data_IF_697212907975
#
_entry.id   IF_697212907975
#
_cell.length_a   1.000
_cell.length_b   1.000
_cell.length_c   1.000
_cell.angle_alpha   90.00
_cell.angle_beta   90.00
_cell.angle_gamma   90.00
#
_symmetry.space_group_name_H-M   'P 1'
#
loop_
_entity.id
_entity.type
_entity.pdbx_description
1 polymer ?
#
# COMPACT_ATOMS: atom_id res chain seq x y z
N UNK A 1 -7.59 -18.43 -16.56
CA UNK A 1 -7.15 -17.33 -15.61
C UNK A 1 -6.80 -17.70 -14.58
N UNK A 2 -6.51 -18.81 -14.04
CA UNK A 2 -5.76 -19.00 -12.01
C UNK A 2 -4.25 -18.72 -12.83
N UNK A 3 -3.54 -18.91 -13.94
CA UNK A 3 -1.88 -19.10 -14.32
C UNK A 3 -1.67 -17.89 -14.47
N UNK A 4 -2.74 -16.66 -15.24
CA UNK A 4 -2.56 -15.53 -15.62
C UNK A 4 -2.48 -14.52 -14.35
N UNK A 5 -3.29 -14.83 -13.68
CA UNK A 5 -2.99 -14.45 -12.08
C UNK A 5 -2.43 -14.38 -11.20
N UNK A 6 -1.67 -16.11 -10.92
CA UNK A 6 -0.50 -16.21 -10.48
C UNK A 6 0.98 -15.82 -11.09
N UNK A 7 1.04 -15.84 -12.23
CA UNK A 7 2.47 -15.87 -13.18
C UNK A 7 2.28 -14.54 -13.46
N UNK A 8 1.83 -14.15 -14.54
CA UNK A 8 1.28 -12.55 -15.50
C UNK A 8 1.14 -11.85 -14.73
N UNK A 9 0.15 -11.51 -13.89
CA UNK A 9 -0.56 -10.11 -13.76
C UNK A 9 0.61 -9.55 -12.52
N UNK A 10 1.02 -10.71 -11.51
CA UNK A 10 1.56 -10.02 -10.33
C UNK A 10 2.95 -9.41 -11.45
N UNK A 11 3.46 -9.90 -12.17
CA UNK A 11 4.54 -9.37 -13.00
C UNK A 11 4.74 -8.02 -14.23
N UNK A 12 3.54 -7.56 -14.27
CA UNK A 12 3.11 -7.18 -15.13
C UNK A 12 3.06 -5.46 -13.87
N UNK A 13 4.15 -4.99 -13.72
CA UNK A 13 4.38 -3.44 -13.15
C UNK A 13 3.84 -2.64 -14.14
N UNK A 14 3.16 -1.48 -13.50
CA UNK A 14 2.71 -0.21 -14.59
C UNK A 14 3.15 0.81 -13.48
N UNK A 15 3.32 2.27 -14.66
CA UNK A 15 4.09 3.36 -13.87
C UNK A 15 2.56 4.02 -14.05
N UNK A 16 1.86 4.78 -13.40
CA UNK A 16 1.05 5.16 -13.53
C UNK A 16 0.90 6.42 -12.96
N UNK A 17 0.65 7.90 -13.37
CA UNK A 17 0.93 8.80 -13.45
C UNK A 17 -0.33 9.85 -13.13
N UNK A 18 -0.22 10.70 -11.86
CA UNK A 18 -1.39 11.44 -10.86
C UNK A 18 -1.28 12.65 -11.24
N UNK A 19 -1.91 13.59 -11.30
CA UNK A 19 -2.18 14.63 -11.02
C UNK A 19 -2.98 15.24 -10.25
N UNK A 20 -2.11 15.97 -9.27
CA UNK A 20 -3.29 16.45 -7.73
C UNK A 20 -2.93 18.09 -7.73
N UNK A 21 -3.90 18.74 -7.26
CA UNK A 21 -4.00 20.24 -7.57
C UNK A 21 -4.07 20.56 -6.05
N UNK A 22 -3.25 21.67 -5.62
CA UNK A 22 -3.76 22.50 -4.37
C UNK A 22 -3.30 23.83 -4.61
N UNK A 23 -4.53 24.52 -4.97
CA UNK A 23 -4.91 25.89 -5.58
C UNK A 23 -4.32 26.89 -4.15
N UNK A 24 -4.41 26.24 -3.06
CA UNK A 24 -4.48 27.38 -1.98
C UNK A 24 -3.01 26.97 -1.86
N UNK A 25 -1.90 26.36 -1.99
CA UNK A 25 -0.35 26.37 -2.18
C UNK A 25 0.00 26.95 -3.24
N UNK A 26 -0.02 27.72 -3.87
CA UNK A 26 0.33 28.68 -5.29
C UNK A 26 1.39 29.12 -4.81
N UNK A 27 1.12 29.79 -3.79
CA UNK A 27 2.37 30.41 -3.19
C UNK A 27 3.91 29.83 -2.32
N UNK A 28 3.50 28.22 -2.48
CA UNK A 28 4.17 27.39 -1.35
C UNK A 28 4.69 26.26 -2.55
N UNK A 29 4.64 26.03 -3.59
CA UNK A 29 4.89 25.07 -4.40
C UNK A 29 5.95 25.65 -5.95
N UNK A 30 6.56 25.20 -6.57
CA UNK A 30 7.37 24.85 -7.40
C UNK A 30 6.66 25.45 -8.57
N UNK A 31 6.60 26.55 -9.25
CA UNK A 31 6.11 27.29 -10.89
C UNK A 31 5.84 25.39 -11.62
N UNK A 32 6.73 24.74 -11.69
CA UNK A 32 6.17 24.02 -12.33
C UNK A 32 6.10 22.59 -11.60
N UNK A 33 5.44 22.47 -10.24
CA UNK A 33 5.24 21.54 -9.50
C UNK A 33 6.15 20.45 -8.64
N UNK A 34 5.49 20.13 -7.83
CA UNK A 34 6.74 18.78 -7.38
C UNK A 34 6.18 17.13 -8.10
N UNK A 35 7.06 16.83 -8.14
CA UNK A 35 7.31 15.49 -8.63
C UNK A 35 7.48 14.72 -7.57
N UNK A 36 6.66 13.26 -7.61
CA UNK A 36 6.74 12.34 -6.64
C UNK A 36 6.78 10.89 -6.99
N UNK A 37 7.73 10.46 -6.89
CA UNK A 37 7.87 8.97 -7.11
C UNK A 37 7.42 8.06 -5.94
N UNK A 38 6.05 7.81 -5.72
CA UNK A 38 5.56 6.82 -4.72
C UNK A 38 6.07 5.05 -5.14
N UNK A 39 6.40 4.45 -4.13
CA UNK A 39 6.71 3.56 -3.95
C UNK A 39 5.72 2.62 -2.79
N UNK A 40 5.32 1.42 -2.77
CA UNK A 40 4.35 0.89 -1.71
C UNK A 40 4.16 -0.62 -1.62
N UNK A 41 4.54 -1.16 -0.75
CA UNK A 41 4.25 -2.40 -0.09
C UNK A 41 5.13 -3.67 -1.30
N UNK A 42 6.45 -3.42 -1.28
CA UNK A 42 7.15 -4.21 -1.68
C UNK A 42 7.15 -5.81 -1.31
N UNK A 43 6.79 -5.92 0.17
CA UNK A 43 6.66 -7.67 0.29
C UNK A 43 7.74 -8.15 0.12
N UNK A 44 9.15 -7.72 0.18
CA UNK A 44 10.02 -8.89 -0.31
C UNK A 44 10.86 -9.85 1.07
N UNK A 45 10.53 -10.94 0.55
CA UNK A 45 10.60 -11.72 1.53
C UNK A 45 12.02 -12.66 1.17
N UNK A 46 12.99 -12.04 0.21
CA UNK A 46 13.96 -12.73 0.07
C UNK A 46 13.86 -14.51 -0.12
N UNK A 47 15.02 -15.06 -0.20
CA UNK A 47 15.32 -16.85 0.13
C UNK A 47 14.82 -17.13 -1.35
N UNK A 48 13.81 -17.94 -0.89
CA UNK A 48 13.16 -18.51 -2.24
C UNK A 48 12.59 -17.77 -3.36
N UNK A 49 12.49 -17.14 -3.12
CA UNK A 49 11.37 -15.74 -3.34
C UNK A 49 12.32 -14.29 -4.49
N UNK A 50 13.58 -14.58 -4.02
CA UNK A 50 14.71 -13.40 -4.21
C UNK A 50 14.81 -13.23 -6.05
N UNK A 51 14.74 -14.43 -6.66
CA UNK A 51 14.96 -14.66 -8.41
C UNK A 51 13.21 -14.24 -9.03
N UNK A 52 12.73 -13.58 -8.25
CA UNK A 52 11.13 -13.27 -9.01
C UNK A 52 11.06 -12.19 -8.34
N UNK A 53 11.42 -11.75 -7.05
CA UNK A 53 12.03 -10.36 -6.94
C UNK A 53 12.88 -9.37 -7.45
N UNK A 54 14.03 -9.99 -8.00
CA UNK A 54 14.94 -8.96 -8.60
C UNK A 54 14.17 -8.92 -10.42
N UNK A 55 13.53 -9.89 -10.58
CA UNK A 55 12.83 -9.62 -12.34
C UNK A 55 12.24 -8.62 -11.91
N UNK A 56 11.01 -8.35 -10.65
CA UNK A 56 10.42 -7.06 -10.67
C UNK A 56 11.27 -5.97 -10.35
N UNK A 57 12.10 -5.90 -9.76
CA UNK A 57 13.59 -4.37 -9.35
C UNK A 57 13.70 -4.24 -10.94
N UNK A 58 14.16 -5.47 -11.61
CA UNK A 58 14.87 -4.81 -13.19
C UNK A 58 13.62 -4.44 -13.97
N UNK A 59 12.56 -4.93 -13.35
CA UNK A 59 11.14 -3.96 -14.59
C UNK A 59 10.90 -2.66 -13.69
N UNK A 60 11.07 -2.16 -12.48
CA UNK A 60 11.24 -1.26 -11.90
C UNK A 60 11.49 0.10 -12.60
N UNK A 61 13.46 -0.75 -12.55
CA UNK A 61 14.41 -0.20 -13.04
C UNK A 61 14.00 0.26 -14.39
N UNK A 62 13.58 -0.50 -15.30
CA UNK A 62 13.72 -0.24 -16.52
C UNK A 62 12.26 1.13 -17.18
N UNK A 63 10.93 0.96 -15.84
CA UNK A 63 10.45 1.78 -15.96
C UNK A 63 10.41 3.47 -15.74
N UNK A 64 11.20 3.25 -14.99
CA UNK A 64 11.91 4.59 -13.84
C UNK A 64 13.31 5.20 -14.75
N UNK A 65 14.03 4.38 -15.41
CA UNK A 65 15.60 4.43 -16.07
C UNK A 65 15.54 6.67 -16.02
N UNK A 66 14.91 6.65 -16.89
CA UNK A 66 14.83 8.38 -17.56
C UNK A 66 13.52 8.87 -16.73
N UNK A 67 13.06 8.86 -15.84
CA UNK A 67 12.18 9.55 -14.51
C UNK A 67 13.21 10.73 -13.87
N UNK A 68 12.75 11.82 -13.90
CA UNK A 68 13.19 13.12 -13.04
C UNK A 68 11.72 12.84 -11.87
N UNK A 69 12.34 12.91 -10.65
CA UNK A 69 11.67 13.55 -9.61
C UNK A 69 12.27 14.39 -8.95
N UNK A 70 11.59 14.68 -7.52
CA UNK A 70 12.00 15.43 -6.74
C UNK A 70 12.02 14.54 -5.57
N UNK A 71 11.14 14.11 -5.18
CA UNK A 71 10.64 13.42 -4.12
C UNK A 71 10.73 11.59 -4.08
N UNK A 72 11.36 10.69 -3.83
CA UNK A 72 10.94 9.66 -3.39
C UNK A 72 10.36 9.40 -2.12
N UNK A 73 8.77 8.38 -2.28
CA UNK A 73 8.38 8.22 -1.40
C UNK A 73 7.78 6.83 -1.05
N UNK A 74 8.35 6.08 0.05
CA UNK A 74 7.49 4.82 0.60
C UNK A 74 7.05 4.52 1.46
N UNK A 75 5.71 4.08 0.74
CA UNK A 75 4.43 4.14 1.86
C UNK A 75 4.16 2.71 2.71
N UNK A 76 5.33 1.92 3.02
CA UNK A 76 5.34 1.06 4.17
C UNK A 76 4.68 -0.29 3.51
N UNK A 77 5.47 -1.55 3.87
CA UNK A 77 5.50 -2.86 3.76
C UNK A 77 6.62 -2.80 3.04
N UNK A 78 7.99 -2.64 3.26
CA UNK A 78 8.98 -3.30 2.80
C UNK A 78 9.43 -4.14 2.40
N UNK A 79 9.02 -4.98 3.59
CA UNK A 79 9.88 -6.36 3.75
C UNK A 79 8.42 -7.42 4.55
N UNK A 80 8.28 -8.61 3.95
CA UNK A 80 7.74 -9.80 4.21
C UNK A 80 8.11 -10.33 6.01
N UNK A 81 9.70 -10.86 5.09
CA UNK A 81 10.75 -11.25 6.70
C UNK A 81 11.82 -10.35 6.34
N UNK A 82 12.75 -10.22 7.14
CA UNK A 82 14.12 -9.51 7.33
C UNK A 82 15.09 -9.73 6.44
N UNK A 83 14.97 -11.41 5.81
CA UNK A 83 15.79 -11.72 4.66
C UNK A 83 15.72 -10.92 3.61
N UNK A 84 14.27 -10.45 3.38
CA UNK A 84 13.86 -9.34 2.38
C UNK A 84 14.84 -8.07 2.46
N UNK A 85 15.06 -7.37 3.28
CA UNK A 85 16.23 -6.60 3.21
C UNK A 85 17.25 -6.02 2.22
N UNK A 86 18.07 -6.74 1.65
CA UNK A 86 18.51 -7.47 0.53
C UNK A 86 17.84 -6.29 -0.53
N UNK A 87 16.81 -7.20 -0.81
CA UNK A 87 16.30 -6.73 -1.94
C UNK A 87 15.67 -5.17 -2.14
N UNK A 88 14.91 -4.60 -0.53
CA UNK A 88 14.67 -3.54 -0.84
C UNK A 88 15.73 -2.67 -0.81
N UNK A 89 17.33 -2.57 -0.51
CA UNK A 89 18.32 -1.68 -1.09
C UNK A 89 18.47 -1.65 -2.52
N UNK A 90 18.60 -3.20 -2.79
CA UNK A 90 18.44 -3.60 -4.06
C UNK A 90 17.67 -2.61 -5.06
N UNK A 91 16.07 -2.43 -4.51
CA UNK A 91 15.30 -1.66 -5.42
C UNK A 91 15.13 -0.36 -5.37
N UNK A 92 15.67 0.30 -3.96
CA UNK A 92 16.39 1.65 -3.97
C UNK A 92 17.44 2.27 -4.76
N UNK A 93 18.36 1.43 -5.20
CA UNK A 93 19.58 1.37 -5.87
C UNK A 93 19.33 1.12 -7.08
N UNK A 94 18.05 0.62 -7.56
CA UNK A 94 17.49 0.64 -9.11
C UNK A 94 16.87 1.73 -9.69
N UNK A 95 16.06 2.76 -8.86
CA UNK A 95 15.71 3.45 -8.88
C UNK A 95 16.23 4.86 -9.76
N UNK A 96 16.42 5.73 -10.28
CA UNK A 96 16.94 7.03 -10.14
C UNK A 96 17.08 7.75 -8.80
N UNK A 97 18.19 8.65 -8.08
CA UNK A 97 18.09 9.23 -6.81
C UNK A 97 17.03 10.39 -6.78
N UNK A 98 16.63 10.73 -6.07
CA UNK A 98 15.42 11.78 -5.86
C UNK A 98 16.19 13.53 -5.77
N UNK A 99 15.74 14.18 -6.31
CA UNK A 99 16.44 15.88 -5.72
C UNK A 99 16.56 16.32 -5.14
N UNK A 100 15.51 16.10 -4.00
CA UNK A 100 15.37 16.58 -2.78
C UNK A 100 15.38 15.84 -1.63
N UNK A 101 15.35 14.18 -1.76
CA UNK A 101 15.35 12.84 -0.58
C UNK A 101 14.75 11.82 -0.88
N UNK A 102 14.69 11.49 -0.20
CA UNK A 102 13.71 9.95 0.26
C UNK A 102 12.93 9.60 1.63
N UNK A 103 11.91 9.44 1.79
CA UNK A 103 11.04 9.25 2.83
C UNK A 103 9.98 7.61 3.25
N UNK A 104 10.11 7.47 3.78
CA UNK A 104 9.25 6.51 3.88
C UNK A 104 8.53 6.53 5.18
N UNK A 105 7.27 5.37 5.42
CA UNK A 105 6.47 5.04 6.58
C UNK A 105 6.84 3.81 7.07
N UNK A 106 6.24 2.79 8.20
CA UNK A 106 6.78 1.62 7.77
C UNK A 106 5.06 1.01 8.03
N UNK A 107 4.78 -0.30 7.18
CA UNK A 107 3.46 -1.11 7.24
C UNK A 107 3.46 -2.02 7.78
N UNK A 108 2.61 -2.91 8.24
CA UNK A 108 2.25 -3.60 9.51
C UNK A 108 3.00 -4.96 9.19
N UNK A 109 3.19 -5.27 7.77
CA UNK A 109 4.10 -6.35 7.50
C UNK A 109 5.80 -6.20 8.02
N UNK A 110 6.46 -4.59 8.07
CA UNK A 110 7.55 -4.24 8.44
C UNK A 110 7.63 -4.59 9.97
N UNK A 111 6.76 -4.57 11.00
CA UNK A 111 6.71 -4.97 12.18
C UNK A 111 6.85 -6.22 12.87
N UNK A 112 5.23 -7.26 11.71
CA UNK A 112 5.32 -8.61 12.14
C UNK A 112 5.26 -9.73 10.56
N UNK A 113 5.40 -10.57 10.86
CA UNK A 113 5.37 -11.59 10.43
C UNK A 113 4.38 -12.44 10.10
N UNK A 114 3.40 -12.35 8.75
CA UNK A 114 2.45 -13.02 8.64
C UNK A 114 1.80 -14.41 7.88
N UNK A 115 1.34 -15.71 8.27
CA UNK A 115 1.79 -17.06 7.38
C UNK A 115 0.51 -16.53 6.34
N UNK A 116 0.82 -15.87 5.34
CA UNK A 116 -0.62 -15.37 4.11
C UNK A 116 -0.21 -16.39 3.30
N UNK A 117 0.27 -17.11 2.91
CA UNK A 117 0.26 -18.50 2.40
C UNK A 117 -0.96 -19.53 2.83
N UNK A 118 -1.10 -19.94 4.53
CA UNK A 118 -2.03 -20.39 4.60
C UNK A 118 -3.66 -19.65 4.94
N UNK A 119 -3.50 -18.19 4.57
CA UNK A 119 -4.97 -18.14 4.68
C UNK A 119 -6.03 -18.37 3.82
N UNK A 120 -5.70 -18.18 2.72
CA UNK A 120 -6.59 -18.89 1.36
C UNK A 120 -6.94 -20.54 1.92
N UNK A 121 -6.25 -21.43 2.00
CA UNK A 121 -6.16 -22.61 2.47
C UNK A 121 -7.29 -22.89 3.29
N UNK A 122 -6.68 -22.02 4.98
CA UNK A 122 -7.77 -22.45 5.65
C UNK A 122 -9.41 -21.54 5.59
N UNK A 123 -9.43 -20.60 4.98
CA UNK A 123 -10.72 -19.89 4.68
C UNK A 123 -11.88 -20.78 3.36
N UNK A 124 -10.95 -21.79 2.99
CA UNK A 124 -11.67 -22.83 2.10
C UNK A 124 -12.13 -24.35 3.02
N UNK A 125 -11.05 -24.69 4.33
CA UNK A 125 -11.50 -25.43 4.83
C UNK A 125 -12.43 -24.95 5.97
N UNK A 126 -12.76 -23.69 5.95
CA UNK A 126 -13.75 -23.51 7.36
C UNK A 126 -14.94 -23.33 6.83
N UNK A 127 -14.67 -22.46 5.42
CA UNK A 127 -16.05 -22.31 4.22
C UNK A 127 -16.33 -23.97 4.28
N UNK A 128 -15.99 -25.28 3.82
CA UNK A 128 -16.31 -26.27 3.39
C UNK A 128 -16.76 -27.35 4.64
N UNK A 129 -16.33 -26.69 5.81
CA UNK A 129 -16.98 -27.37 7.04
C UNK A 129 -18.28 -26.37 7.48
N UNK A 130 -18.73 -25.31 7.11
CA UNK A 130 -19.75 -24.58 7.26
C UNK A 130 -21.18 -25.27 6.30
N UNK A 131 -20.31 -25.27 5.14
CA UNK A 131 -21.14 -25.94 3.89
C UNK A 131 -21.97 -27.37 4.22
N UNK A 132 -21.04 -28.51 5.45
CA UNK A 132 -21.22 -29.48 5.55
C UNK A 132 -22.46 -29.52 6.73
N UNK A 133 -21.95 -28.30 7.62
CA UNK A 133 -22.75 -28.24 8.57
C UNK A 133 -24.12 -28.11 8.01
N UNK A 134 -24.55 -27.07 7.05
CA UNK A 134 -25.61 -26.63 6.52
C UNK A 134 -26.47 -27.43 5.84
N UNK A 135 -25.60 -28.79 4.98
CA UNK A 135 -26.11 -29.96 3.79
C UNK A 135 -26.62 -31.07 4.89
N UNK A 136 -26.40 -31.05 6.62
CA UNK A 136 -26.53 -32.34 7.35
C UNK A 136 -27.74 -32.42 7.91
N UNK A 137 -28.63 -31.37 7.33
CA UNK A 137 -30.11 -31.83 7.32
C UNK A 137 -30.75 -31.73 6.27
N UNK A 138 -30.31 -32.05 5.15
CA UNK A 138 -31.06 -31.79 3.48
C UNK A 138 -31.10 -33.25 2.88
N UNK A 139 -32.18 -33.70 2.49
CA UNK A 139 -32.25 -34.34 1.21
C UNK A 139 -31.45 -34.59 -0.33
N UNK A 140 -30.88 -35.76 -0.36
CA UNK A 140 -30.23 -35.32 -1.97
C UNK A 140 -30.89 -34.58 -2.79
N UNK A 141 -31.87 -34.10 -2.70
CA UNK A 141 -32.40 -33.34 -3.70
C UNK A 141 -32.34 -31.79 -3.37
N UNK A 142 -32.61 -31.26 -2.45
CA UNK A 142 -32.53 -29.82 -1.54
C UNK A 142 -30.10 -29.78 -1.84
N UNK A 143 -29.37 -30.89 -1.55
CA UNK A 143 -28.61 -30.99 -1.59
C UNK A 143 -28.10 -30.46 -3.09
N UNK A 144 -28.56 -31.17 -4.19
CA UNK A 144 -28.41 -31.05 -5.68
C UNK A 144 -28.30 -29.77 -5.75
N UNK A 145 -29.79 -29.20 -5.59
CA UNK A 145 -30.05 -27.60 -5.54
C UNK A 145 -29.37 -26.48 -4.58
N UNK A 146 -29.07 -26.52 -3.56
CA UNK A 146 -27.86 -25.86 -3.03
C UNK A 146 -26.65 -25.94 -3.79
N UNK A 147 -26.34 -26.90 -4.54
CA UNK A 147 -25.18 -27.10 -5.49
C UNK A 147 -24.97 -25.70 -6.29
N UNK A 148 -25.90 -25.48 -7.16
CA UNK A 148 -26.23 -24.23 -8.24
C UNK A 148 -25.33 -23.25 -7.33
N UNK A 149 -26.01 -22.97 -6.10
CA UNK A 149 -25.78 -21.63 -5.52
C UNK A 149 -24.22 -21.65 -4.64
N UNK A 150 -24.15 -22.72 -4.33
CA UNK A 150 -22.26 -22.68 -3.52
C UNK A 150 -21.28 -21.74 -3.78
N UNK A 151 -21.06 -21.68 -5.55
CA UNK A 151 -20.11 -21.07 -5.88
C UNK A 151 -20.39 -19.19 -5.38
N UNK A 152 -21.80 -19.10 -5.46
CA UNK A 152 -22.10 -17.71 -4.99
C UNK A 152 -21.76 -17.50 -3.81
N UNK A 153 -22.17 -18.38 -2.97
CA UNK A 153 -22.22 -18.16 -1.25
C UNK A 153 -20.73 -18.41 -1.14
N UNK A 154 -19.77 -19.00 -1.59
CA UNK A 154 -18.29 -19.24 -1.58
C UNK A 154 -17.82 -17.81 -2.21
N UNK A 155 -17.94 -16.93 -3.25
CA UNK A 155 -17.96 -15.69 -3.49
C UNK A 155 -18.12 -15.02 -2.11
N UNK A 156 -19.26 -14.76 -1.41
CA UNK A 156 -19.72 -13.79 -0.96
C UNK A 156 -19.25 -14.08 0.65
N UNK A 157 -18.91 -15.25 0.92
CA UNK A 157 -17.77 -16.07 2.20
C UNK A 157 -16.96 -15.17 2.08
N UNK A 158 -15.97 -15.21 0.86
CA UNK A 158 -14.56 -14.66 0.66
C UNK A 158 -14.60 -13.08 1.22
N UNK A 159 -15.64 -12.67 0.49
CA UNK A 159 -15.67 -11.37 0.43
C UNK A 159 -15.78 -10.58 1.67
N UNK A 160 -17.00 -11.84 2.74
CA UNK A 160 -16.86 -11.09 3.84
C UNK A 160 -15.97 -11.58 4.93
N UNK A 161 -15.14 -12.13 4.90
CA UNK A 161 -14.13 -13.14 5.49
C UNK A 161 -13.12 -12.30 5.39
N UNK A 162 -12.19 -11.62 6.42
CA UNK A 162 -10.85 -10.67 6.78
C UNK A 162 -10.16 -12.04 5.94
N UNK A 163 -8.65 -11.45 5.56
CA UNK A 163 -7.73 -12.32 4.76
C UNK A 163 -6.27 -12.52 6.03
N UNK A 164 -6.92 -12.93 7.33
CA UNK A 164 -5.80 -12.43 8.30
C UNK A 164 -4.86 -13.73 8.13
N UNK A 165 -3.84 -13.47 7.64
CA UNK A 165 -2.77 -13.49 8.52
C UNK A 165 -2.81 -14.19 9.50
N UNK A 166 -2.04 -15.38 10.06
CA UNK A 166 -1.87 -15.67 11.01
C UNK A 166 -0.33 -15.17 11.63
N UNK A 167 -0.33 -14.40 12.84
CA UNK A 167 1.24 -13.37 12.96
C UNK A 167 2.22 -15.04 13.52
N UNK A 168 3.00 -14.92 13.11
CA UNK A 168 4.33 -15.86 12.89
C UNK A 168 5.60 -15.61 14.09
N UNK A 169 5.85 -14.31 14.19
CA UNK A 169 6.78 -13.67 14.34
C UNK A 169 6.94 -12.31 14.23
N UNK A 170 8.08 -11.34 14.68
CA UNK A 170 8.56 -10.10 14.32
C UNK A 170 9.62 -9.73 13.33
N UNK A 171 9.45 -8.88 12.56
CA UNK A 171 10.60 -8.12 11.73
C UNK A 171 11.20 -7.41 12.56
N UNK A 172 12.76 -7.01 12.43
CA UNK A 172 13.94 -6.41 13.15
C UNK A 172 13.35 -5.23 12.85
N UNK A 173 13.18 -4.05 13.05
CA UNK A 173 12.30 -2.78 12.82
C UNK A 173 13.53 -2.05 12.80
N UNK A 174 14.70 -2.09 13.60
CA UNK A 174 15.85 -1.02 14.38
C UNK A 174 16.47 -1.63 12.94
N UNK A 175 17.05 -2.28 12.46
CA UNK A 175 17.62 -3.06 11.81
C UNK A 175 17.53 -2.65 10.04
N UNK A 176 16.00 -2.33 10.13
CA UNK A 176 15.89 -2.06 8.84
C UNK A 176 15.54 -0.33 9.02
N UNK A 177 15.39 0.25 9.78
CA UNK A 177 15.59 1.33 9.80
C UNK A 177 17.10 2.32 9.30
N UNK A 178 17.65 1.45 10.39
CA UNK A 178 19.50 1.66 10.15
C UNK A 178 19.76 1.72 8.84
N UNK A 179 19.30 0.39 8.01
CA UNK A 179 19.81 0.14 6.51
C UNK A 179 19.29 1.14 5.92
N UNK A 180 18.16 1.58 5.87
CA UNK A 180 17.27 2.48 5.20
C UNK A 180 17.86 3.98 5.30
N UNK A 181 18.41 4.37 6.40
CA UNK A 181 18.84 5.23 6.87
C UNK A 181 20.53 5.15 6.34
N UNK A 182 21.12 4.03 6.27
CA UNK A 182 22.10 4.57 5.45
C UNK A 182 22.38 4.68 4.40
N UNK A 183 21.23 3.85 3.47
CA UNK A 183 20.86 4.58 2.30
C UNK A 183 20.39 5.65 1.88
N UNK A 184 19.99 6.59 2.66
CA UNK A 184 20.11 8.16 2.94
C UNK A 184 18.26 8.19 2.75
N UNK A 185 17.37 6.83 2.92
CA UNK A 185 16.40 7.60 3.15
C UNK A 185 15.67 7.71 4.75
N UNK A 186 14.71 8.66 5.00
CA UNK A 186 14.60 9.08 6.34
C UNK A 186 13.02 8.34 6.60
N UNK A 187 13.10 7.65 7.44
CA UNK A 187 11.90 6.51 8.14
C UNK A 187 10.98 8.10 9.11
N UNK A 188 9.80 8.31 8.59
CA UNK A 188 9.40 9.15 9.71
C UNK A 188 7.99 8.52 10.55
N UNK A 189 8.33 8.57 11.66
CA UNK A 189 7.72 7.89 12.97
C UNK A 189 7.22 8.83 13.93
N UNK A 190 5.89 9.30 13.25
CA UNK A 190 4.96 10.10 13.96
C UNK A 190 5.41 11.65 14.09
N UNK A 191 6.22 11.90 13.07
CA UNK A 191 6.61 12.81 12.75
C UNK A 191 6.72 13.79 11.60
N UNK A 192 6.73 15.13 11.35
CA UNK A 192 7.03 16.05 10.31
C UNK A 192 8.13 16.34 10.16
N UNK A 193 8.73 16.44 8.43
CA UNK A 193 9.56 17.50 7.95
C UNK A 193 9.01 18.74 7.57
N UNK A 194 9.91 19.87 7.61
CA UNK A 194 9.65 21.15 6.99
C UNK A 194 10.51 21.23 5.39
N UNK A 195 9.82 20.91 4.39
CA UNK A 195 10.79 21.22 2.56
C UNK A 195 10.46 22.37 2.49
N UNK A 196 11.94 23.05 3.17
CA UNK A 196 11.80 24.10 2.19
C UNK A 196 12.95 24.36 1.35
N UNK A 197 12.82 25.15 0.22
CA UNK A 197 13.40 25.83 -0.76
C UNK A 197 13.07 26.92 -1.77
N UNK A 198 13.37 28.32 -0.83
CA UNK A 198 12.91 29.64 -1.35
C UNK A 198 13.15 29.88 -2.59
N UNK A 199 14.52 29.00 -3.34
CA UNK A 199 14.54 30.01 -4.18
C UNK A 199 13.86 28.75 -5.15
N UNK A 200 13.67 27.96 -5.06
CA UNK A 200 12.25 27.45 -5.80
C UNK A 200 11.04 27.88 -5.56
N UNK A 201 10.81 28.00 -4.84
CA UNK A 201 8.71 28.10 -4.33
C UNK A 201 8.45 27.33 -3.48
N UNK A 202 9.23 26.40 -3.06
CA UNK A 202 9.40 25.15 -2.03
C UNK A 202 9.09 25.57 -0.86
N UNK A 203 7.61 25.19 -0.18
CA UNK A 203 7.55 25.45 1.28
C UNK A 203 6.59 24.30 1.85
N UNK A 204 6.66 23.07 1.68
CA UNK A 204 5.70 21.69 2.11
C UNK A 204 6.18 21.41 3.20
N UNK A 205 4.87 20.98 4.16
CA UNK A 205 5.56 19.52 5.06
C UNK A 205 5.16 18.39 5.04
N UNK A 206 6.10 17.25 5.04
CA UNK A 206 5.71 16.07 4.71
C UNK A 206 6.00 15.36 6.12
N UNK A 207 4.69 14.96 6.64
CA UNK A 207 4.12 14.21 7.95
C UNK A 207 4.23 12.61 7.50
N UNK A 208 4.42 11.80 8.53
CA UNK A 208 4.66 10.66 8.52
C UNK A 208 4.06 9.86 9.67
N UNK A 209 2.77 8.67 9.69
CA UNK A 209 2.44 8.44 10.74
C UNK A 209 3.39 6.74 10.98
N UNK A 210 3.11 6.34 12.24
CA UNK A 210 3.11 4.87 12.12
C UNK A 210 1.85 3.94 11.64
N UNK A 211 2.14 2.64 11.45
CA UNK A 211 1.03 2.01 10.96
C UNK A 211 0.09 1.55 11.57
N UNK A 212 -1.31 1.80 11.25
CA UNK A 212 -2.48 1.53 11.93
C UNK A 212 -2.88 0.56 12.80
N UNK A 213 -2.22 -0.89 12.27
CA UNK A 213 -2.69 -1.85 12.94
C UNK A 213 -1.40 -2.46 13.85
N UNK A 214 -0.66 -2.53 13.54
CA UNK A 214 0.76 -3.16 14.62
C UNK A 214 1.00 -2.08 15.52
N UNK A 215 1.24 -0.92 15.17
CA UNK A 215 2.32 0.42 15.68
C UNK A 215 1.00 1.43 16.54
N UNK A 216 1.60 2.48 16.94
CA UNK A 216 0.52 3.64 17.20
C UNK A 216 0.82 5.17 16.44
N UNK A 217 -0.17 4.72 15.45
CA UNK A 217 -0.38 6.42 14.36
C UNK A 217 -0.50 7.57 15.83
N UNK A 218 -0.19 8.49 15.66
CA UNK A 218 0.23 9.73 16.41
C UNK A 218 -0.31 11.16 15.06
N UNK A 219 -1.11 10.77 14.46
CA UNK A 219 -1.31 12.46 13.82
C UNK A 219 -1.08 13.66 14.21
N UNK A 220 -1.80 13.80 15.42
CA UNK A 220 -1.65 14.83 16.37
C UNK A 220 -0.40 15.11 16.66
N UNK A 221 0.29 14.73 16.89
CA UNK A 221 1.97 14.65 17.15
C UNK A 221 2.53 15.08 15.53
N UNK A 222 2.12 14.36 14.86
CA UNK A 222 3.16 15.15 13.66
C UNK A 222 2.76 15.66 13.01
N UNK A 223 1.70 16.71 13.56
CA UNK A 223 0.87 17.76 12.77
C UNK A 223 1.71 18.90 13.85
N UNK A 224 2.17 18.62 15.10
CA UNK A 224 2.39 19.84 16.41
C UNK A 224 2.51 21.02 16.31
N UNK A 225 3.86 20.32 15.29
CA UNK A 225 4.65 21.43 14.98
C UNK A 225 4.01 22.33 13.71
N UNK A 226 3.63 21.82 12.65
CA UNK A 226 3.16 22.31 11.67
C UNK A 226 2.01 23.61 11.84
N UNK A 227 2.78 24.91 11.33
CA UNK A 227 1.40 25.96 11.60
C UNK A 227 0.33 25.80 10.33
N UNK A 228 -0.65 26.26 10.81
CA UNK A 228 -2.15 26.52 10.44
C UNK A 228 -2.13 27.24 8.99
N UNK A 229 -2.63 26.14 8.23
CA UNK A 229 -2.73 27.04 7.11
C UNK A 229 -1.82 26.27 6.08
N UNK A 230 -0.58 25.44 6.69
CA UNK A 230 0.82 25.60 6.03
C UNK A 230 0.03 23.89 4.67
N UNK A 231 0.72 23.90 3.92
CA UNK A 231 0.67 22.68 3.06
C UNK A 231 1.02 21.52 3.48
N UNK A 232 0.41 20.50 3.33
CA UNK A 232 0.48 19.44 4.45
C UNK A 232 0.38 17.86 3.15
N UNK A 233 1.91 17.24 3.00
CA UNK A 233 1.65 15.83 2.73
C UNK A 233 1.61 14.59 4.20
N UNK A 234 1.23 13.75 3.86
CA UNK A 234 0.99 12.99 4.93
C UNK A 234 1.25 11.27 4.18
N UNK A 235 2.33 10.53 4.95
CA UNK A 235 2.73 9.43 4.31
C UNK A 235 1.61 8.43 5.46
N UNK A 236 0.94 7.40 5.24
CA UNK A 236 0.52 6.77 5.96
C UNK A 236 0.44 5.18 5.39
N UNK A 237 0.75 4.04 5.74
CA UNK A 237 0.25 2.74 5.03
C UNK A 237 -1.20 2.43 4.68
N UNK A 238 -1.72 2.35 6.06
CA UNK A 238 -3.27 2.24 5.94
C UNK A 238 -3.84 3.29 5.73
N UNK A 239 -4.66 3.17 4.82
CA UNK A 239 -5.13 4.36 5.21
C UNK A 239 -6.69 4.61 5.77
N UNK A 240 -7.04 4.23 6.69
CA UNK A 240 -8.48 4.27 7.98
C UNK A 240 -7.66 5.34 8.97
N UNK A 241 -6.45 5.70 8.28
CA UNK A 241 -5.89 6.93 8.77
C UNK A 241 -6.59 7.79 8.30
N UNK A 242 -7.76 8.22 7.32
CA UNK A 242 -8.24 9.29 6.99
C UNK A 242 -9.87 9.29 8.21
N UNK A 243 -10.37 8.48 9.25
CA UNK A 243 -11.04 8.42 10.08
C UNK A 243 -10.63 9.37 11.23
N UNK A 244 -9.24 9.98 11.14
CA UNK A 244 -8.56 10.80 12.34
C UNK A 244 -9.24 11.57 12.46
N UNK A 245 -10.07 12.61 13.46
CA UNK A 245 -10.23 14.07 13.35
C UNK A 245 -9.16 15.11 13.18
N UNK A 246 -8.08 14.92 12.76
CA UNK A 246 -7.20 16.17 12.24
C UNK A 246 -6.94 15.99 11.01
N UNK A 247 -7.43 14.72 10.41
CA UNK A 247 -7.59 14.63 9.08
C UNK A 247 -7.39 16.15 8.01
N UNK A 248 -8.68 17.29 8.41
CA UNK A 248 -8.74 17.98 7.83
C UNK A 248 -7.67 19.13 7.73
N UNK A 249 -6.81 19.05 8.13
CA UNK A 249 -5.30 19.79 8.53
C UNK A 249 -4.09 19.14 7.56
N UNK A 250 -4.21 18.13 6.84
CA UNK A 250 -4.04 17.33 5.77
C UNK A 250 -4.30 17.75 4.46
N UNK A 251 -3.84 18.27 3.61
CA UNK A 251 -3.64 18.31 2.24
C UNK A 251 -3.96 17.12 1.06
N UNK A 252 -2.72 16.59 1.63
CA UNK A 252 -2.60 14.86 0.27
C UNK A 252 -2.78 13.87 1.54
N UNK A 253 -2.86 12.73 1.31
CA UNK A 253 -2.76 11.33 1.81
C UNK A 253 -2.03 10.58 0.83
N UNK A 254 -1.04 9.53 1.21
CA UNK A 254 -0.52 8.92 0.34
C UNK A 254 -0.64 7.54 0.88
N UNK A 255 -1.23 6.59 0.24
CA UNK A 255 -1.20 5.28 1.27
C UNK A 255 -0.80 3.85 0.30
N UNK A 256 -1.27 2.68 1.10
CA UNK A 256 -0.79 1.38 0.29
C UNK A 256 -1.88 0.48 1.05
N UNK A 257 -1.19 -0.60 1.67
CA UNK A 257 -1.73 -1.45 2.59
C UNK A 257 -3.04 -2.31 2.01
N UNK A 258 -3.83 -2.09 0.75
CA UNK A 258 -5.25 -2.62 0.32
C UNK A 258 -4.83 -3.68 -0.86
N UNK A 259 -3.54 -3.15 -1.56
CA UNK A 259 -3.51 -3.93 -2.54
C UNK A 259 -4.50 -3.82 -3.78
N UNK A 260 -5.21 -2.79 -3.78
CA UNK A 260 -6.28 -2.64 -4.69
C UNK A 260 -7.35 -3.71 -4.26
N UNK A 261 -7.52 -4.04 -3.17
CA UNK A 261 -8.03 -5.78 -2.83
C UNK A 261 -7.36 -6.70 -3.79
N UNK A 262 -6.37 -7.03 -3.83
CA UNK A 262 -5.77 -7.66 -4.68
C UNK A 262 -6.26 -8.80 -5.60
N UNK A 263 -7.73 -9.25 -5.83
CA UNK A 263 -8.59 -9.66 -6.16
C UNK A 263 -10.04 -9.28 -6.76
N UNK A 264 -9.94 -8.62 -7.95
CA UNK A 264 -11.52 -7.85 -8.46
C UNK A 264 -11.96 -8.65 -9.29
N UNK A 265 -13.18 -8.97 -8.54
CA UNK A 265 -14.53 -9.71 -9.48
C UNK A 265 -15.15 -8.55 -10.04
N UNK A 266 -15.40 -9.06 -11.35
CA UNK A 266 -16.48 -8.46 -12.64
C UNK A 266 -17.67 -8.33 -11.80
N UNK A 267 -17.51 -7.27 -12.41
CA UNK A 267 -19.49 -6.58 -11.31
C UNK A 267 -19.81 -6.74 -9.86
N UNK A 268 -18.74 -7.20 -8.89
CA UNK A 268 -18.13 -7.21 -8.00
C UNK A 268 -17.51 -6.74 -7.38
N UNK A 269 -16.35 -6.16 -8.16
CA UNK A 269 -15.18 -5.16 -7.35
C UNK A 269 -14.51 -5.84 -6.42
N UNK A 270 -13.42 -5.56 -5.51
CA UNK A 270 -12.51 -6.27 -4.69
C UNK A 270 -12.68 -7.09 -3.96
N UNK A 271 -12.02 -7.95 -3.60
CA UNK A 271 -13.00 -9.35 -2.94
C UNK A 271 -12.46 -8.82 -1.70
N UNK A 272 -11.74 -8.38 -1.46
CA UNK A 272 -10.81 -8.01 0.39
C UNK A 272 -10.86 -6.16 -0.05
N UNK A 273 -11.01 -5.57 1.53
CA UNK A 273 -10.81 -4.20 1.51
C UNK A 273 -9.57 -4.20 2.24
N UNK A 274 -9.13 -4.89 3.42
CA UNK A 274 -8.44 -4.91 4.13
C UNK A 274 -8.50 -3.62 5.18
N UNK A 275 -9.45 -2.75 4.83
CA UNK A 275 -9.83 -1.49 5.80
C UNK A 275 -11.12 -1.56 5.62
N UNK A 276 -11.85 -0.80 7.33
CA UNK A 276 -12.25 -0.17 8.07
C UNK A 276 -13.33 0.46 7.33
N UNK A 277 -12.56 2.13 7.24
CA UNK A 277 -13.60 3.35 7.22
C UNK A 277 -13.17 3.51 5.78
N UNK A 278 -13.25 3.08 4.91
CA UNK A 278 -13.16 2.93 3.20
C UNK A 278 -14.08 2.31 2.85
N UNK A 279 -15.02 2.95 1.91
CA UNK A 279 -15.78 2.71 0.94
C UNK A 279 -15.29 1.40 -0.08
N UNK A 280 -15.99 0.25 -0.19
CA UNK A 280 -15.36 -0.81 -1.13
C UNK A 280 -14.88 -0.56 -2.51
N UNK A 281 -15.24 0.68 -3.20
CA UNK A 281 -14.79 0.99 -3.82
C UNK A 281 -13.31 2.31 -3.93
N UNK A 282 -12.84 2.57 -2.95
CA UNK A 282 -11.91 3.72 -2.89
C UNK A 282 -10.99 2.96 -2.34
N UNK A 283 -10.40 1.54 -2.19
CA UNK A 283 -9.20 0.67 -2.04
C UNK A 283 -7.98 0.79 -3.17
N UNK A 284 -8.42 1.61 -3.61
CA UNK A 284 -6.41 1.71 -5.07
C UNK A 284 -7.86 3.15 -5.46
N UNK A 285 -6.45 3.84 -5.91
CA UNK A 285 -6.58 5.29 -6.75
C UNK A 285 -6.82 6.46 -6.15
N UNK A 286 -7.66 7.19 -6.72
CA UNK A 286 -7.57 8.85 -6.43
C UNK A 286 -9.20 8.91 -5.97
N UNK A 287 -9.36 9.67 -4.86
CA UNK A 287 -10.31 9.81 -4.39
C UNK A 287 -10.52 11.30 -3.31
N UNK A 288 -11.51 11.94 -2.52
CA UNK A 288 -11.24 13.31 -1.70
C UNK A 288 -12.43 12.64 -0.72
N UNK A 289 -11.57 13.11 0.83
CA UNK A 289 -12.01 13.10 1.81
C UNK A 289 -12.32 14.61 2.16
N UNK A 290 -13.45 14.98 2.31
CA UNK A 290 -14.00 16.35 2.67
C UNK A 290 -12.59 17.42 1.33
N UNK A 291 -11.63 17.94 2.43
CA UNK A 291 -10.77 19.13 1.04
C UNK A 291 -9.56 18.13 1.23
N UNK A 292 -9.30 17.16 1.75
CA UNK A 292 -8.03 16.22 1.01
C UNK A 292 -8.02 15.45 0.14
N UNK A 293 -7.24 15.65 -0.09
CA UNK A 293 -7.03 14.48 -1.69
C UNK A 293 -6.32 13.36 -1.24
N UNK A 294 -6.74 12.05 -1.12
CA UNK A 294 -6.16 10.77 -0.98
C UNK A 294 -6.20 10.25 -2.18
N UNK A 295 -4.85 9.33 -2.07
CA UNK A 295 -4.29 8.16 -2.83
C UNK A 295 -3.58 7.25 -2.48
N UNK A 296 -4.45 5.67 -2.72
CA UNK A 296 -4.03 4.77 -2.53
C UNK A 296 -3.01 3.79 -3.79
N UNK A 297 -1.92 3.58 -3.44
CA UNK A 297 -1.59 2.71 -4.34
C UNK A 297 -1.90 1.11 -4.16
N UNK A 298 -1.91 0.26 -5.27
CA UNK A 298 -1.94 -0.94 -5.44
C UNK A 298 -0.38 -2.08 -5.18
N UNK A 299 0.12 -0.72 -4.79
CA UNK A 299 1.76 -1.61 -4.48
C UNK A 299 2.63 -2.70 -5.16
N UNK A 300 3.49 -3.24 -5.13
CA UNK A 300 4.53 -4.12 -5.82
C UNK A 300 4.47 -5.10 -5.79
N UNK A 301 4.56 -5.51 -4.06
CA UNK A 301 4.15 -7.19 -3.68
C UNK A 301 3.23 -7.80 -3.41
N UNK A 302 3.34 -8.87 -3.36
CA UNK A 302 1.60 -9.36 -2.54
C UNK A 302 2.09 -10.35 -1.16
N UNK A 303 1.23 -10.38 -0.33
CA UNK A 303 1.47 -11.37 0.94
C UNK A 303 0.88 -12.45 0.02
N UNK A 304 -0.22 -12.39 -0.81
CA UNK A 304 -0.31 -13.90 -1.34
C UNK A 304 0.16 -13.84 -2.55
N UNK A 305 0.80 -14.37 -3.22
CA UNK A 305 1.62 -14.50 -4.81
C UNK A 305 0.50 -14.65 -5.75
N UNK A 306 -0.81 -13.63 -5.61
CA UNK A 306 -2.54 -13.78 -6.58
C UNK A 306 -2.79 -12.38 -6.82
N UNK A 307 -2.60 -12.17 -7.95
CA UNK A 307 -3.15 -10.85 -8.42
C UNK A 307 -3.56 -10.81 -9.57
N UNK A 308 -5.42 -10.70 -9.74
CA UNK A 308 -6.52 -10.41 -10.08
C UNK A 308 -7.29 -9.20 -10.44
N UNK A 309 -7.20 -8.98 -11.99
CA UNK A 309 -7.78 -7.27 -12.30
C UNK A 309 -6.73 -6.40 -10.92
N UNK A 310 -6.14 -6.45 -10.38
CA UNK A 310 -5.55 -5.19 -9.45
C UNK A 310 -4.00 -5.58 -9.66
N UNK A 311 -3.23 -5.31 -10.41
CA UNK A 311 -1.91 -5.48 -11.59
C UNK A 311 -0.98 -4.48 -10.61
N UNK A 312 0.03 -4.86 -10.10
CA UNK A 312 0.87 -3.57 -9.11
C UNK A 312 1.57 -2.57 -9.85
N UNK A 313 1.47 -1.63 -9.13
CA UNK A 313 2.12 -0.33 -10.35
C UNK A 313 3.52 0.54 -8.80
N UNK A 314 3.58 1.24 -9.87
CA UNK A 314 4.55 2.66 -9.29
C UNK A 314 3.94 3.41 -9.91
N UNK A 315 3.81 4.69 -8.93
CA UNK A 315 3.03 5.98 -9.23
C UNK A 315 3.97 7.03 -9.35
N UNK A 316 4.16 8.16 -10.58
CA UNK A 316 4.46 9.21 -10.26
C UNK A 316 3.21 10.27 -10.07
N UNK A 317 3.47 11.27 -9.06
CA UNK A 317 2.25 12.09 -8.83
C UNK A 317 3.06 13.44 -9.06
N UNK A 318 2.48 13.96 -9.71
CA UNK A 318 2.79 15.87 -10.03
C UNK A 318 1.44 16.49 -8.78
N UNK A 319 1.84 16.83 -8.13
CA UNK A 319 1.93 17.78 -7.23
C UNK A 319 2.14 19.32 -7.94
N UNK A 320 0.71 20.35 -7.97
CA UNK A 320 0.86 21.44 -8.75
C UNK A 320 -0.18 22.19 -7.66
N UNK A 321 -0.10 23.38 -8.12
CA UNK A 321 -0.42 24.60 -7.51
C UNK A 321 -2.27 24.60 -7.97
#
# INVERSE_FOLDING_TARGET
>A
MLGYALLIEPMDIRLERLTIRLPHAAARLPAGGLRILQLTDSHFHGGRRTARERKKIDRIAALTQNLEYDLLVHTGDFIHFDAGLENVLRLLDAVPPPRLGAFGVFGNHDYTHYAMEEALPRMWRTYRAEERRRDAGRNPVQRLAAAGTRWLRYVQYVRNTPLDGRRTGSNNTEALTVALAGWGMTVLHNRALHLERPDEGLDLYLAGVDDVLEARPRLGDSLSSIPDGAPVMLLSHNPDIIASPQLPRVDVVLSGHTHGGQIVVPFWGPAHTQVEYLARENVSGYFRQGRTHVYISRGLGEGIPLRFRAGPQITLIHLTA
#
